data_IF_247641298697
#
_entry.id   IF_247641298697
#
_cell.length_a   1.000
_cell.length_b   1.000
_cell.length_c   1.000
_cell.angle_alpha   90.00
_cell.angle_beta   90.00
_cell.angle_gamma   90.00
#
_symmetry.space_group_name_H-M   'P 1'
#
loop_
_entity.id
_entity.type
_entity.pdbx_description
1 polymer ?
#
# COMPACT_ATOMS: atom_id res chain seq x y z
N UNK A 1 12.50 25.21 -2.62
CA UNK A 1 11.09 24.59 -2.38
C UNK A 1 10.93 23.02 -2.53
N UNK A 2 10.42 22.16 -1.44
CA UNK A 2 10.23 20.82 -1.60
C UNK A 2 9.30 20.55 -2.61
N UNK A 3 9.25 19.50 -3.70
CA UNK A 3 8.57 18.74 -4.39
C UNK A 3 7.50 18.17 -3.64
N UNK A 4 6.49 18.47 -3.48
CA UNK A 4 5.13 17.59 -2.62
C UNK A 4 4.82 16.70 -3.53
N UNK A 5 5.00 15.28 -3.16
CA UNK A 5 4.08 14.05 -4.02
C UNK A 5 2.78 14.15 -3.61
N UNK A 6 1.92 13.17 -4.41
CA UNK A 6 0.63 13.90 -4.44
C UNK A 6 0.28 12.14 -4.52
N UNK A 7 -0.56 11.43 -3.49
CA UNK A 7 -0.57 10.28 -3.95
C UNK A 7 -2.04 10.11 -4.41
N UNK A 8 -1.63 9.40 -5.48
CA UNK A 8 -3.10 9.17 -6.97
C UNK A 8 -3.89 7.68 -6.55
N UNK A 9 -3.23 6.90 -6.21
CA UNK A 9 -3.92 5.71 -5.56
C UNK A 9 -3.29 4.99 -4.07
N UNK A 10 -4.34 4.29 -3.56
CA UNK A 10 -3.98 3.14 -2.46
C UNK A 10 -4.86 2.06 -3.14
N UNK A 11 -3.72 1.28 -3.18
CA UNK A 11 -4.28 -0.28 -3.22
C UNK A 11 -4.57 -1.44 -2.60
N UNK A 12 -5.65 -1.65 -1.78
CA UNK A 12 -5.66 -2.90 -0.52
C UNK A 12 -5.33 -4.56 -1.45
N UNK A 13 -4.41 -5.06 -0.89
CA UNK A 13 -4.91 -6.54 -1.59
C UNK A 13 -4.54 -7.71 -0.35
N UNK A 14 -5.81 -7.74 -0.03
CA UNK A 14 -5.91 -9.08 1.48
C UNK A 14 -5.22 -9.98 0.66
N UNK A 15 -4.59 -10.60 1.02
CA UNK A 15 -3.96 -12.05 1.44
C UNK A 15 -3.58 -12.67 2.29
N UNK A 16 -3.97 -14.32 1.74
CA UNK A 16 -3.14 -14.80 3.07
C UNK A 16 -1.97 -15.27 2.63
N UNK A 17 -1.18 -15.25 4.05
CA UNK A 17 0.07 -15.10 3.66
C UNK A 17 0.69 -16.49 4.80
N UNK A 18 1.38 -17.71 4.17
CA UNK A 18 1.68 -18.35 5.70
C UNK A 18 -0.10 -19.03 6.05
N UNK A 19 -0.46 -18.48 7.59
CA UNK A 19 -0.78 -19.20 8.01
C UNK A 19 -2.04 -17.84 8.72
N UNK A 20 -1.75 -16.63 8.11
CA UNK A 20 -2.84 -15.46 8.42
C UNK A 20 -2.93 -14.78 7.43
N UNK A 21 -4.33 -14.21 7.77
CA UNK A 21 -4.55 -13.19 6.76
C UNK A 21 -3.77 -11.91 6.68
N UNK A 22 -3.56 -11.49 5.87
CA UNK A 22 -2.75 -9.63 5.72
C UNK A 22 -3.30 -9.12 4.62
N UNK A 23 -3.36 -8.33 5.11
CA UNK A 23 -3.52 -6.68 3.77
C UNK A 23 -1.71 -5.69 3.23
N UNK A 24 -2.02 -6.31 2.41
CA UNK A 24 -0.08 -5.56 1.51
C UNK A 24 -1.24 -4.20 0.94
N UNK A 25 -0.42 -3.11 1.01
CA UNK A 25 -1.12 -1.79 1.03
C UNK A 25 0.11 -1.59 -0.54
N UNK A 26 -0.10 -0.94 -1.67
CA UNK A 26 0.26 -0.06 -2.24
C UNK A 26 0.10 1.40 -2.32
N UNK A 27 0.93 2.36 -2.35
CA UNK A 27 0.75 3.60 -2.32
C UNK A 27 1.43 3.63 -3.87
N UNK A 28 0.66 4.64 -4.81
CA UNK A 28 1.11 4.82 -5.82
C UNK A 28 1.24 6.42 -5.85
N UNK A 29 2.17 7.19 -6.47
CA UNK A 29 2.23 8.79 -6.57
C UNK A 29 2.28 9.55 -7.92
N UNK A 30 1.83 10.22 -8.30
CA UNK A 30 1.69 11.06 -9.25
C UNK A 30 3.26 11.13 -9.60
N UNK A 31 4.39 11.10 -9.37
CA UNK A 31 5.78 11.12 -9.51
C UNK A 31 6.55 9.80 -10.22
N UNK A 32 5.22 8.93 -10.17
CA UNK A 32 5.75 7.40 -10.46
C UNK A 32 6.18 6.46 -9.75
N UNK A 33 6.70 7.41 -8.54
CA UNK A 33 7.18 6.46 -6.90
C UNK A 33 6.17 5.60 -6.31
N UNK A 34 6.42 4.71 -5.91
CA UNK A 34 5.21 3.84 -5.00
C UNK A 34 5.66 3.25 -3.79
N UNK A 35 4.90 3.03 -3.02
CA UNK A 35 5.74 2.37 -1.54
C UNK A 35 4.75 1.31 -1.38
N UNK A 36 4.91 0.16 -0.52
CA UNK A 36 4.58 -0.96 -0.12
C UNK A 36 4.60 -0.69 1.80
N UNK A 37 3.34 -0.70 2.20
CA UNK A 37 2.92 -1.19 3.48
C UNK A 37 2.38 -2.47 3.74
N UNK A 38 2.11 -2.58 4.72
CA UNK A 38 1.76 -3.76 5.21
C UNK A 38 0.79 -4.11 6.23
N UNK A 39 -0.54 -4.66 6.96
CA UNK A 39 -1.28 -4.68 8.01
C UNK A 39 -1.70 -5.87 8.21
N UNK A 40 -1.87 -6.46 9.31
CA UNK A 40 -2.62 -7.63 9.37
C UNK A 40 -3.82 -7.22 9.72
N UNK A 41 -4.63 -8.37 8.80
CA UNK A 41 -6.02 -8.26 8.54
C UNK A 41 -6.74 -9.68 9.22
N UNK A 42 -7.90 -9.39 10.18
CA UNK A 42 -8.71 -9.81 10.96
C UNK A 42 -10.32 -9.67 10.56
N UNK A 43 -10.90 -10.39 10.46
CA UNK A 43 -12.49 -10.69 9.75
C UNK A 43 -13.37 -10.40 10.99
#
# INVERSE_FOLDING_TARGET
MTEKLKITAIKPYPVWVGTRNQMLVKVETDQGIFGWGESGLIG
#
